data_IF_601495125567
#
_entry.id   IF_601495125567
#
_cell.length_a   1.000
_cell.length_b   1.000
_cell.length_c   1.000
_cell.angle_alpha   90.00
_cell.angle_beta   90.00
_cell.angle_gamma   90.00
#
_symmetry.space_group_name_H-M   'P 1'
#
loop_
_entity.id
_entity.type
_entity.pdbx_description
1 polymer ?
#
# COMPACT_ATOMS: atom_id res chain seq x y z
N UNK A 1 32.30 -33.48 3.73
CA UNK A 1 30.85 -34.48 4.32
C UNK A 1 30.38 -34.65 3.10
N UNK A 2 30.55 -36.53 3.31
CA UNK A 2 29.97 -37.47 2.57
C UNK A 2 28.38 -38.04 3.08
N UNK A 3 27.58 -37.73 1.93
CA UNK A 3 26.14 -38.07 2.36
C UNK A 3 25.44 -39.22 1.99
N UNK A 4 25.75 -40.19 2.78
CA UNK A 4 25.27 -41.54 2.48
C UNK A 4 23.56 -41.42 2.47
N UNK A 5 23.53 -41.51 1.34
CA UNK A 5 21.50 -41.71 1.28
C UNK A 5 21.61 -43.46 1.32
N UNK A 6 21.25 -44.09 2.04
CA UNK A 6 21.05 -45.15 2.09
C UNK A 6 19.57 -45.59 1.63
N UNK A 7 18.87 -45.82 0.37
CA UNK A 7 17.43 -45.95 -0.07
C UNK A 7 17.13 -46.95 0.23
N UNK A 8 16.43 -47.22 1.11
CA UNK A 8 15.55 -48.63 1.66
C UNK A 8 14.01 -48.95 0.93
N UNK A 9 14.20 -49.27 -0.04
CA UNK A 9 13.16 -49.91 -1.10
C UNK A 9 12.29 -50.79 -0.41
N UNK A 10 11.19 -50.71 0.46
CA UNK A 10 10.21 -51.39 0.72
C UNK A 10 9.81 -51.61 0.07
N UNK A 11 9.90 -53.19 -0.87
CA UNK A 11 8.97 -54.17 -1.49
C UNK A 11 7.62 -54.69 -0.69
N UNK A 12 6.19 -54.07 -1.17
CA UNK A 12 5.16 -55.07 -0.48
C UNK A 12 4.91 -56.00 -1.20
N UNK A 13 5.33 -57.13 -0.48
CA UNK A 13 4.81 -58.41 -1.66
C UNK A 13 4.92 -59.56 -0.49
N UNK A 14 3.64 -60.31 -0.29
CA UNK A 14 3.50 -61.47 0.63
C UNK A 14 4.16 -62.85 -0.13
N UNK A 15 5.71 -63.08 0.02
CA UNK A 15 6.34 -64.13 -0.17
C UNK A 15 7.85 -63.93 0.35
N UNK A 16 8.22 -65.32 0.70
CA UNK A 16 9.45 -65.27 1.85
C UNK A 16 10.71 -64.81 0.42
N UNK A 17 10.92 -63.38 0.47
CA UNK A 17 12.95 -63.47 -0.61
C UNK A 17 13.81 -63.35 0.19
N UNK A 18 14.81 -63.93 0.63
CA UNK A 18 16.11 -63.94 0.52
C UNK A 18 16.74 -62.76 0.33
N UNK A 19 17.12 -61.78 1.33
CA UNK A 19 17.46 -60.68 0.23
C UNK A 19 18.72 -60.68 0.88
N UNK A 20 19.71 -60.88 0.03
CA UNK A 20 21.45 -60.67 0.33
C UNK A 20 21.64 -59.57 -0.19
N UNK A 21 22.41 -58.63 0.95
CA UNK A 21 22.80 -57.77 0.85
C UNK A 21 24.14 -57.34 0.56
N UNK A 22 24.80 -57.66 -0.64
CA UNK A 22 25.64 -57.47 -1.17
C UNK A 22 26.06 -55.68 -1.55
N UNK A 23 26.99 -54.99 0.09
CA UNK A 23 26.93 -53.70 0.15
C UNK A 23 28.41 -53.48 -0.73
N UNK A 24 28.71 -52.99 -1.92
CA UNK A 24 29.59 -52.77 -2.60
C UNK A 24 29.55 -51.16 -2.60
N UNK A 25 30.75 -50.83 -1.90
CA UNK A 25 30.61 -49.16 -1.60
C UNK A 25 32.27 -48.92 -2.42
N UNK A 26 31.62 -48.57 -3.92
CA UNK A 26 31.97 -47.37 -4.60
C UNK A 26 32.16 -46.78 -4.68
N UNK A 27 33.15 -46.07 -3.82
CA UNK A 27 33.65 -44.47 -3.89
C UNK A 27 34.10 -43.96 -5.02
N UNK A 28 32.98 -43.29 -5.84
CA UNK A 28 33.50 -42.93 -7.24
C UNK A 28 33.36 -41.31 -6.75
N UNK A 29 34.71 -40.55 -7.37
CA UNK A 29 34.53 -39.57 -7.36
C UNK A 29 33.70 -38.56 -8.69
N UNK A 30 32.50 -38.47 -8.52
CA UNK A 30 31.84 -37.95 -9.86
C UNK A 30 31.96 -36.46 -9.92
N UNK A 31 32.23 -36.35 -10.97
CA UNK A 31 32.27 -34.97 -11.37
C UNK A 31 31.08 -34.15 -11.27
N UNK A 32 30.85 -32.76 -10.60
CA UNK A 32 29.70 -32.25 -10.59
C UNK A 32 28.75 -31.76 -11.81
N UNK A 33 29.45 -32.37 -12.91
CA UNK A 33 28.59 -31.66 -14.37
C UNK A 33 27.76 -32.69 -14.85
N UNK A 34 27.31 -34.00 -14.55
CA UNK A 34 26.42 -35.18 -14.79
C UNK A 34 25.09 -34.81 -13.97
N UNK A 35 25.31 -34.20 -12.98
CA UNK A 35 24.44 -34.36 -11.89
C UNK A 35 22.82 -33.29 -12.40
N UNK A 36 23.32 -32.52 -12.90
CA UNK A 36 22.27 -31.18 -12.89
C UNK A 36 21.29 -31.61 -14.76
N UNK A 37 22.00 -32.34 -15.46
CA UNK A 37 21.75 -32.79 -16.32
C UNK A 37 20.25 -34.42 -16.00
N UNK A 38 20.48 -35.08 -15.25
CA UNK A 38 20.13 -35.78 -14.47
C UNK A 38 18.79 -35.19 -14.05
N UNK A 39 19.04 -34.10 -13.25
CA UNK A 39 18.11 -33.77 -12.75
C UNK A 39 17.13 -32.59 -13.06
N UNK A 40 17.40 -32.20 -14.62
CA UNK A 40 16.73 -31.63 -15.48
C UNK A 40 15.74 -32.80 -16.50
N UNK A 41 16.20 -33.50 -16.61
CA UNK A 41 15.69 -34.97 -17.41
C UNK A 41 14.41 -35.33 -16.32
N UNK A 42 14.78 -35.86 -15.29
CA UNK A 42 13.89 -35.74 -14.14
C UNK A 42 12.58 -35.17 -14.02
N UNK A 43 13.20 -33.92 -13.86
CA UNK A 43 12.21 -32.32 -13.97
C UNK A 43 11.03 -32.58 -15.43
N UNK A 44 11.96 -32.67 -16.43
CA UNK A 44 11.11 -32.90 -17.78
C UNK A 44 9.72 -33.90 -17.57
N UNK A 45 10.25 -35.01 -17.34
CA UNK A 45 9.00 -36.07 -17.29
C UNK A 45 8.57 -36.12 -16.43
N UNK A 46 8.83 -35.54 -15.05
CA UNK A 46 7.33 -35.50 -13.83
C UNK A 46 6.62 -33.79 -14.88
N UNK A 47 7.28 -33.14 -15.53
CA UNK A 47 6.31 -32.12 -15.72
C UNK A 47 5.17 -32.08 -16.72
N UNK A 48 5.84 -33.26 -17.84
CA UNK A 48 4.62 -33.57 -18.44
C UNK A 48 3.88 -34.22 -17.98
N UNK A 49 3.56 -34.77 -16.91
CA UNK A 49 2.64 -35.62 -15.98
C UNK A 49 1.76 -34.51 -15.23
N UNK A 50 1.80 -33.79 -14.95
CA UNK A 50 1.84 -32.92 -14.26
C UNK A 50 1.48 -31.34 -14.61
N UNK A 51 1.13 -30.97 -15.84
CA UNK A 51 1.28 -29.62 -16.83
C UNK A 51 -0.14 -28.87 -15.82
N UNK A 52 -1.76 -29.06 -15.63
CA UNK A 52 -1.89 -28.03 -14.97
C UNK A 52 -1.37 -27.62 -13.43
N UNK A 53 -0.64 -28.65 -12.77
CA UNK A 53 -0.54 -28.33 -11.27
C UNK A 53 0.24 -27.24 -11.05
N UNK A 54 1.47 -27.52 -12.22
CA UNK A 54 2.79 -26.91 -12.90
C UNK A 54 3.04 -24.87 -13.10
N UNK A 55 1.20 -25.13 -13.81
CA UNK A 55 0.69 -23.73 -14.28
C UNK A 55 0.42 -23.42 -13.36
N UNK A 56 -0.67 -23.98 -13.03
CA UNK A 56 -1.75 -23.24 -12.07
C UNK A 56 -0.61 -23.19 -10.53
N UNK A 57 0.23 -23.44 -10.08
CA UNK A 57 1.54 -22.87 -9.31
C UNK A 57 1.83 -22.14 -9.31
N UNK A 58 2.55 -22.47 -10.53
CA UNK A 58 3.15 -21.03 -11.37
C UNK A 58 2.93 -19.49 -11.02
N UNK A 59 1.05 -19.54 -11.39
CA UNK A 59 0.08 -18.38 -11.85
C UNK A 59 -0.32 -18.17 -10.62
N UNK A 60 -0.17 -19.02 -9.51
CA UNK A 60 -0.64 -18.62 -7.90
C UNK A 60 0.59 -17.95 -7.00
N UNK A 61 1.85 -18.37 -7.73
CA UNK A 61 3.31 -17.79 -7.11
C UNK A 61 2.98 -16.25 -7.70
N UNK A 62 2.73 -15.87 -8.46
CA UNK A 62 3.05 -14.37 -9.57
C UNK A 62 1.86 -13.66 -8.92
N UNK A 63 0.34 -13.93 -8.81
CA UNK A 63 -0.56 -13.19 -8.12
C UNK A 63 -0.19 -12.55 -6.05
N UNK A 64 0.49 -13.65 -5.69
CA UNK A 64 1.27 -13.62 -4.31
C UNK A 64 1.86 -12.89 -3.92
N UNK A 65 2.98 -12.93 -5.64
CA UNK A 65 4.12 -11.78 -5.11
C UNK A 65 4.01 -10.72 -5.44
N UNK A 66 2.72 -10.36 -6.26
CA UNK A 66 2.62 -9.35 -6.74
C UNK A 66 1.13 -8.86 -6.02
N UNK A 67 0.79 -9.02 -4.77
CA UNK A 67 -0.31 -9.01 -3.53
C UNK A 67 0.68 -8.58 -2.98
N UNK A 68 2.14 -9.18 -2.43
CA UNK A 68 3.30 -8.85 -1.43
C UNK A 68 3.98 -7.99 -1.54
N UNK A 69 4.08 -7.40 -2.95
CA UNK A 69 4.65 -6.02 -3.41
C UNK A 69 3.79 -5.20 -3.34
N UNK A 70 2.71 -5.29 -3.75
CA UNK A 70 1.27 -3.99 -3.54
C UNK A 70 1.41 -3.66 -2.04
N UNK A 71 1.16 -4.73 -1.08
CA UNK A 71 0.95 -4.61 0.23
C UNK A 71 2.54 -3.74 1.06
N UNK A 72 3.48 -4.62 0.63
CA UNK A 72 4.63 -3.83 1.30
C UNK A 72 4.91 -2.26 0.90
N UNK A 73 4.89 -1.91 -0.41
CA UNK A 73 4.47 -0.44 -1.24
C UNK A 73 3.61 0.45 -0.23
N UNK A 74 2.38 -0.43 -0.13
CA UNK A 74 1.69 0.42 0.93
C UNK A 74 1.84 0.84 2.38
N UNK A 75 2.90 -0.67 3.17
CA UNK A 75 3.37 0.03 4.42
C UNK A 75 4.60 0.63 4.86
N UNK A 76 5.47 0.80 3.36
CA UNK A 76 6.54 1.85 3.48
C UNK A 76 5.74 2.91 3.93
N UNK A 77 5.14 3.28 4.39
CA UNK A 77 4.80 4.63 4.68
C UNK A 77 4.84 4.82 6.64
N UNK A 78 5.50 3.94 7.37
CA UNK A 78 5.71 3.56 8.85
C UNK A 78 6.47 3.01 9.17
N UNK A 79 7.77 3.94 9.12
CA UNK A 79 9.33 3.39 10.00
C UNK A 79 9.28 3.25 10.78
N UNK A 80 8.76 2.03 11.78
CA UNK A 80 9.19 1.28 13.21
C UNK A 80 10.64 2.40 14.03
N UNK A 81 11.29 3.05 13.43
CA UNK A 81 12.43 4.01 14.14
C UNK A 81 11.64 4.93 14.45
N UNK A 82 10.57 5.38 13.65
CA UNK A 82 10.02 6.82 14.23
C UNK A 82 8.77 6.54 15.66
N UNK A 83 8.67 4.84 15.35
CA UNK A 83 7.28 4.87 17.00
C UNK A 83 8.21 4.37 17.80
N UNK A 84 9.53 4.53 17.81
CA UNK A 84 9.92 4.05 19.32
C UNK A 84 10.72 5.34 19.77
N UNK A 85 11.37 6.57 19.01
CA UNK A 85 11.25 7.76 19.49
C UNK A 85 9.76 8.44 19.95
N UNK A 86 8.61 8.25 19.85
CA UNK A 86 7.94 8.34 20.34
C UNK A 86 7.61 7.95 21.91
N UNK A 87 7.57 6.88 21.74
CA UNK A 87 7.67 5.72 23.67
C UNK A 87 8.48 6.58 24.28
N UNK A 88 9.57 6.68 24.07
CA UNK A 88 10.47 7.46 24.96
C UNK A 88 10.04 8.99 25.19
N UNK A 89 9.18 9.70 24.52
CA UNK A 89 9.27 10.78 24.74
C UNK A 89 7.35 11.03 25.64
N UNK A 90 7.36 9.90 25.48
CA UNK A 90 5.66 9.59 26.14
C UNK A 90 6.47 9.15 27.51
N UNK A 91 7.08 8.61 28.10
CA UNK A 91 7.49 8.47 29.59
C UNK A 91 7.64 9.89 30.32
N UNK A 92 8.82 10.98 29.56
CA UNK A 92 9.14 12.29 30.30
C UNK A 92 7.10 12.73 30.10
N UNK A 93 6.49 12.21 29.75
CA UNK A 93 5.42 13.49 30.49
C UNK A 93 4.46 12.73 30.96
N UNK A 94 4.78 11.70 32.08
CA UNK A 94 4.24 11.03 33.12
C UNK A 94 4.20 12.41 34.15
N UNK A 95 5.03 13.35 34.41
CA UNK A 95 5.85 14.22 35.35
C UNK A 95 4.95 15.58 34.63
N UNK A 96 4.35 16.22 33.52
CA UNK A 96 3.60 16.99 33.00
C UNK A 96 2.50 17.09 33.88
N UNK A 97 2.09 16.05 33.89
CA UNK A 97 0.41 15.73 34.22
C UNK A 97 0.06 16.64 35.77
N UNK A 98 1.20 17.41 36.41
CA UNK A 98 1.25 18.32 37.57
C UNK A 98 1.15 19.62 37.12
N UNK A 99 1.92 19.88 35.92
CA UNK A 99 1.83 21.30 35.95
C UNK A 99 0.58 21.79 34.38
N UNK A 100 -0.41 21.67 35.39
CA UNK A 100 -1.65 22.35 34.23
C UNK A 100 -1.38 23.76 34.17
N UNK A 101 0.34 24.48 33.96
CA UNK A 101 0.14 25.46 32.97
C UNK A 101 -0.49 25.56 31.67
N UNK A 102 -1.51 26.24 31.11
CA UNK A 102 -1.67 26.34 30.18
C UNK A 102 -0.35 26.31 28.91
N UNK A 103 -0.22 25.37 28.37
CA UNK A 103 0.81 25.54 27.02
C UNK A 103 0.60 26.48 26.24
N UNK A 104 1.47 27.43 27.00
CA UNK A 104 1.96 28.46 25.56
C UNK A 104 1.40 28.07 24.44
N UNK A 105 -0.06 28.51 23.81
CA UNK A 105 -0.30 28.15 22.85
C UNK A 105 0.31 28.74 21.99
N UNK A 106 1.08 27.51 20.59
CA UNK A 106 2.42 28.13 19.89
C UNK A 106 1.84 29.41 19.15
N UNK A 107 2.34 30.85 19.20
CA UNK A 107 1.76 31.66 18.63
C UNK A 107 1.75 31.97 17.14
N UNK A 108 2.60 30.60 16.86
CA UNK A 108 2.78 30.44 15.34
C UNK A 108 1.05 29.77 15.04
N UNK A 109 0.16 29.23 15.19
CA UNK A 109 -1.46 28.74 15.19
C UNK A 109 -2.44 29.77 14.89
N UNK A 110 -1.96 30.69 13.89
CA UNK A 110 -2.98 32.32 13.50
C UNK A 110 -3.87 31.84 12.97
N UNK A 111 -4.61 30.38 12.68
CA UNK A 111 -6.22 30.06 11.80
C UNK A 111 -6.92 30.38 12.96
N UNK A 112 -7.91 30.75 12.13
CA UNK A 112 -9.40 31.49 13.03
C UNK A 112 -10.07 30.04 13.11
N UNK A 113 -9.68 28.97 12.50
CA UNK A 113 -10.87 27.84 12.81
C UNK A 113 -10.33 26.81 12.80
N UNK A 114 -10.64 25.32 13.08
CA UNK A 114 -10.06 24.29 13.50
C UNK A 114 -10.46 23.46 12.27
N UNK A 115 -9.58 22.92 12.13
CA UNK A 115 -9.19 22.05 11.03
C UNK A 115 -9.99 20.37 11.65
N UNK A 116 -11.02 19.74 10.54
CA UNK A 116 -11.20 18.45 11.01
C UNK A 116 -10.94 17.73 10.39
N UNK A 117 -9.76 16.52 10.44
CA UNK A 117 -9.12 15.75 9.95
C UNK A 117 -10.26 14.31 9.69
N UNK A 118 -10.62 13.84 8.63
CA UNK A 118 -12.13 13.50 8.45
C UNK A 118 -11.37 11.86 7.80
N UNK A 119 -12.35 11.59 7.37
CA UNK A 119 -12.15 10.53 6.51
C UNK A 119 -12.05 10.92 5.10
N UNK A 120 -10.88 10.65 4.31
CA UNK A 120 -11.06 10.97 2.68
C UNK A 120 -12.36 11.07 1.93
N UNK A 121 -12.81 11.52 1.67
CA UNK A 121 -14.29 11.66 0.97
C UNK A 121 -13.40 11.91 -0.67
N UNK A 122 -14.26 10.80 -1.68
CA UNK A 122 -13.82 11.31 -2.81
C UNK A 122 -14.73 12.23 -3.75
N UNK A 123 -13.99 13.15 -3.81
CA UNK A 123 -14.75 13.79 -5.12
C UNK A 123 -14.42 14.00 -6.63
N UNK A 124 -15.62 14.81 -7.63
CA UNK A 124 -15.18 15.06 -8.38
C UNK A 124 -14.66 16.43 -8.89
N UNK A 125 -13.73 16.85 -9.84
CA UNK A 125 -13.15 17.69 -10.24
C UNK A 125 -13.34 18.40 -11.29
N UNK A 126 -13.64 19.75 -11.38
CA UNK A 126 -14.51 20.11 -13.19
C UNK A 126 -13.62 21.55 -13.09
N UNK A 127 -12.71 21.48 -14.00
CA UNK A 127 -11.87 22.82 -14.12
C UNK A 127 -11.32 22.95 -15.67
N UNK A 128 -11.30 23.90 -16.00
CA UNK A 128 -11.12 24.30 -17.65
C UNK A 128 -9.60 23.97 -17.85
N UNK A 129 -8.99 23.42 -17.03
CA UNK A 129 -7.36 23.14 -17.31
C UNK A 129 -7.26 21.25 -17.48
N UNK A 130 -8.54 20.81 -17.13
CA UNK A 130 -8.56 19.23 -17.44
C UNK A 130 -9.26 19.07 -19.05
N UNK A 131 -8.14 18.43 -19.69
CA UNK A 131 -8.27 17.58 -20.64
C UNK A 131 -9.98 17.70 -21.56
N UNK A 132 -10.41 16.94 -20.24
CA UNK A 132 -11.63 16.07 -20.08
C UNK A 132 -12.90 16.51 -19.66
N UNK A 133 -12.80 18.16 -18.96
CA UNK A 133 -13.59 18.32 -18.53
C UNK A 133 -13.34 18.02 -17.02
N UNK A 134 -13.11 17.16 -16.36
CA UNK A 134 -13.31 16.27 -15.28
C UNK A 134 -12.24 15.43 -14.80
N UNK A 135 -11.94 16.07 -13.34
CA UNK A 135 -10.84 14.98 -12.95
C UNK A 135 -10.96 14.80 -11.86
N UNK A 136 -10.81 13.06 -11.03
CA UNK A 136 -10.64 12.68 -9.56
C UNK A 136 -9.78 13.72 -8.51
N UNK A 137 -10.58 13.25 -7.23
CA UNK A 137 -9.57 13.86 -6.00
C UNK A 137 -10.05 13.47 -4.87
N UNK A 138 -9.88 13.89 -4.02
CA UNK A 138 -10.05 13.19 -2.24
C UNK A 138 -9.89 14.84 -1.24
N UNK A 139 -10.82 14.79 -0.80
CA UNK A 139 -10.99 16.07 0.58
C UNK A 139 -10.15 15.13 1.47
N UNK A 140 -8.84 15.87 1.84
CA UNK A 140 -8.21 15.45 3.24
C UNK A 140 -8.47 16.30 4.75
N UNK A 141 -8.99 17.67 4.41
CA UNK A 141 -9.14 18.55 5.26
C UNK A 141 -9.74 19.58 4.68
N UNK A 142 -11.21 19.78 6.01
CA UNK A 142 -12.27 20.94 5.65
C UNK A 142 -12.36 21.92 6.53
N UNK A 143 -12.67 23.09 6.52
CA UNK A 143 -13.01 24.36 7.00
C UNK A 143 -14.27 25.49 6.67
N UNK A 144 -14.68 25.68 7.44
CA UNK A 144 -16.13 27.03 7.13
C UNK A 144 -15.53 27.56 5.58
N UNK A 145 -14.29 28.00 5.84
CA UNK A 145 -13.87 28.75 4.67
C UNK A 145 -12.66 28.48 3.55
N UNK A 146 -12.79 27.10 4.03
CA UNK A 146 -12.05 26.10 2.35
C UNK A 146 -12.13 24.40 2.41
N UNK A 147 -11.15 23.90 1.39
CA UNK A 147 -11.35 22.47 1.09
C UNK A 147 -9.67 22.33 0.89
N UNK A 148 -8.70 21.51 1.66
CA UNK A 148 -7.81 20.84 1.47
C UNK A 148 -8.05 19.58 0.34
N UNK A 149 -7.52 19.65 -0.84
CA UNK A 149 -7.86 18.53 -1.89
C UNK A 149 -6.53 17.57 -2.05
N UNK A 150 -6.14 16.34 -2.50
CA UNK A 150 -5.45 15.67 -3.05
C UNK A 150 -5.85 14.95 -4.45
N UNK A 151 -4.70 15.70 -5.24
CA UNK A 151 -5.26 14.93 -6.84
C UNK A 151 -3.80 15.03 -7.18
N UNK A 152 -4.12 13.95 -8.61
CA UNK A 152 -3.00 13.37 -9.59
C UNK A 152 -2.50 14.71 -10.28
N UNK A 153 -3.36 15.62 -10.65
CA UNK A 153 -3.09 16.73 -11.49
C UNK A 153 -2.66 18.03 -10.80
N UNK A 154 -1.63 18.61 -11.50
CA UNK A 154 -1.03 19.89 -10.35
C UNK A 154 -2.21 21.17 -11.21
N UNK A 155 -2.71 22.36 -9.86
CA UNK A 155 -3.71 23.17 -10.52
C UNK A 155 -2.81 24.41 -10.31
N UNK A 156 -2.59 25.68 -11.01
CA UNK A 156 -2.04 26.92 -10.63
C UNK A 156 -2.91 27.33 -9.56
N UNK A 157 -2.75 28.35 -8.95
CA UNK A 157 -2.97 29.19 -7.76
C UNK A 157 -3.27 30.00 -8.79
N UNK A 158 -5.09 30.40 -8.23
CA UNK A 158 -5.85 31.61 -8.79
C UNK A 158 -6.38 30.49 -9.07
N UNK A 159 -6.56 29.33 -10.03
CA UNK A 159 -7.69 28.93 -10.87
C UNK A 159 -9.05 28.52 -10.48
N UNK A 160 -9.94 28.56 -10.72
CA UNK A 160 -11.47 28.29 -10.49
C UNK A 160 -11.41 26.79 -10.95
N UNK A 161 -12.21 25.86 -9.53
CA UNK A 161 -12.32 24.18 -9.56
C UNK A 161 -13.38 24.56 -9.41
N UNK A 162 -14.70 23.91 -9.59
CA UNK A 162 -16.10 22.95 -9.87
C UNK A 162 -15.79 21.75 -9.33
N UNK A 163 -16.00 21.62 -7.43
CA UNK A 163 -16.20 20.31 -6.62
C UNK A 163 -17.21 20.03 -6.44
N UNK A 164 -17.80 18.69 -6.63
CA UNK A 164 -18.72 17.84 -6.23
C UNK A 164 -18.29 16.49 -5.76
N UNK A 165 -18.96 15.94 -4.55
CA UNK A 165 -18.76 14.95 -3.55
C UNK A 165 -19.70 14.14 -4.53
N UNK A 166 -18.70 12.42 -4.86
CA UNK A 166 -19.26 11.23 -5.78
C UNK A 166 -20.80 10.51 -4.90
N UNK A 167 -21.15 10.49 -3.35
CA UNK A 167 -21.68 10.23 -3.13
C UNK A 167 -22.91 11.38 -2.79
N UNK A 168 -22.89 12.67 -3.61
CA UNK A 168 -24.13 13.59 -3.14
C UNK A 168 -24.98 13.66 -4.56
N UNK A 169 -26.57 13.54 -3.89
CA UNK A 169 -27.56 13.44 -4.68
C UNK A 169 -27.54 14.39 -6.11
N UNK A 170 -27.96 14.25 -7.22
CA UNK A 170 -28.09 14.90 -8.08
C UNK A 170 -28.45 16.86 -8.03
N UNK A 171 -29.17 16.26 -7.09
CA UNK A 171 -30.15 17.88 -6.75
C UNK A 171 -28.85 18.34 -5.93
N UNK A 172 -27.79 18.30 -6.04
CA UNK A 172 -26.10 19.46 -5.06
C UNK A 172 -25.37 19.73 -6.62
N UNK A 173 -25.56 20.59 -6.80
CA UNK A 173 -24.77 21.14 -7.61
C UNK A 173 -23.29 21.32 -7.57
N UNK A 174 -22.27 21.82 -8.20
CA UNK A 174 -20.83 22.01 -7.49
C UNK A 174 -20.78 23.22 -7.40
N UNK A 175 -19.79 22.97 -6.10
CA UNK A 175 -19.02 24.10 -5.41
C UNK A 175 -18.03 24.62 -5.95
N UNK A 176 -17.88 26.03 -6.26
CA UNK A 176 -16.91 26.67 -6.99
C UNK A 176 -16.01 27.15 -5.54
N UNK A 177 -14.24 26.59 -6.39
CA UNK A 177 -13.36 26.90 -5.28
C UNK A 177 -12.29 27.98 -5.72
N UNK A 178 -11.63 28.58 -5.51
CA UNK A 178 -10.29 29.30 -6.01
C UNK A 178 -9.07 28.47 -5.13
N UNK A 179 -8.35 28.01 -6.52
CA UNK A 179 -7.29 27.52 -5.16
C UNK A 179 -6.30 28.52 -5.33
N UNK A 180 -5.71 28.22 -3.67
CA UNK A 180 -4.48 29.41 -2.90
C UNK A 180 -3.56 28.86 -2.84
N UNK A 181 -3.02 27.28 -2.69
CA UNK A 181 -2.00 27.16 -2.86
C UNK A 181 -1.83 25.78 -4.25
N UNK A 182 -1.08 25.31 -4.34
CA UNK A 182 -0.81 23.79 -4.95
C UNK A 182 1.02 23.72 -4.01
N UNK A 183 0.81 22.36 -3.44
CA UNK A 183 1.98 21.59 -3.13
C UNK A 183 2.29 20.04 -3.84
N UNK A 184 3.33 19.85 -3.77
CA UNK A 184 3.94 18.24 -4.58
C UNK A 184 4.28 17.81 -3.11
N UNK A 185 3.37 17.19 -2.92
CA UNK A 185 4.13 16.26 -2.21
C UNK A 185 5.07 14.77 -2.64
N UNK A 186 6.20 15.17 -2.11
CA UNK A 186 7.46 14.60 -2.14
C UNK A 186 7.42 12.80 -2.30
N UNK A 187 6.58 12.40 -1.01
CA UNK A 187 6.89 11.16 -0.81
C UNK A 187 5.85 10.19 -1.58
N UNK A 188 4.40 11.06 -2.22
CA UNK A 188 3.56 10.21 -2.69
C UNK A 188 3.08 11.17 -3.71
N UNK A 189 2.71 10.49 -5.07
CA UNK A 189 2.66 11.15 -6.53
C UNK A 189 1.21 11.75 -7.01
N UNK A 190 0.74 12.86 -5.47
CA UNK A 190 -0.37 13.57 -5.57
C UNK A 190 0.02 15.04 -5.62
N UNK A 191 -0.50 15.95 -5.38
CA UNK A 191 -0.63 17.51 -4.91
C UNK A 191 -1.53 17.60 -4.29
N UNK A 192 -1.18 18.47 -3.39
CA UNK A 192 -2.11 18.76 -2.28
C UNK A 192 -2.46 20.33 -2.82
N UNK A 193 -3.59 20.26 -2.67
CA UNK A 193 -4.34 21.62 -3.08
C UNK A 193 -5.34 22.20 -2.12
N UNK A 194 -4.91 23.73 -1.63
CA UNK A 194 -5.35 24.21 -0.62
C UNK A 194 -6.44 25.56 -1.54
N UNK A 195 -7.51 25.21 -1.17
CA UNK A 195 -8.64 25.67 -2.14
C UNK A 195 -9.68 26.60 -0.71
N UNK A 196 -9.79 27.55 -1.34
CA UNK A 196 -11.01 28.31 -0.42
C UNK A 196 -12.81 28.61 -1.22
N UNK A 197 -13.48 28.84 -0.84
CA UNK A 197 -14.73 29.11 -0.92
C UNK A 197 -14.62 30.08 -1.90
N UNK A 198 -15.44 30.53 -3.06
CA UNK A 198 -15.78 31.59 -4.19
C UNK A 198 -16.86 32.29 -3.37
N UNK A 199 -17.75 31.26 -2.71
CA UNK A 199 -18.62 31.33 -1.95
C UNK A 199 -19.03 30.53 -0.72
N UNK A 200 -19.37 30.89 0.34
CA UNK A 200 -19.42 29.74 0.67
C UNK A 200 -20.92 29.06 1.02
N UNK A 201 -20.79 27.61 0.65
CA UNK A 201 -21.87 27.14 0.92
C UNK A 201 -22.89 26.71 2.03
N UNK A 202 -23.96 26.04 2.16
CA UNK A 202 -24.88 26.20 3.24
C UNK A 202 -24.20 24.85 4.03
N UNK A 203 -24.59 24.68 5.53
CA UNK A 203 -23.52 23.73 6.25
C UNK A 203 -23.59 22.53 5.37
N UNK A 204 -25.20 21.91 5.06
CA UNK A 204 -25.91 20.89 5.10
C UNK A 204 -24.14 20.54 3.76
N UNK A 205 -24.14 21.28 2.29
CA UNK A 205 -23.59 21.12 1.50
C UNK A 205 -21.67 20.74 1.99
N UNK A 206 -21.66 20.97 3.16
CA UNK A 206 -20.03 21.44 3.65
C UNK A 206 -20.19 19.67 4.35
N UNK A 207 -21.14 19.32 5.01
CA UNK A 207 -21.24 18.07 5.38
C UNK A 207 -21.26 16.73 4.86
N UNK A 208 -21.53 16.66 3.34
CA UNK A 208 -20.76 16.05 2.40
C UNK A 208 -19.04 15.62 1.89
N UNK A 209 -18.88 16.59 2.58
CA UNK A 209 -17.45 16.52 2.12
C UNK A 209 -16.52 15.88 3.14
N UNK A 210 -17.09 14.97 4.32
CA UNK A 210 -16.83 14.48 5.42
C UNK A 210 -16.66 14.81 6.95
#
# INVERSE_FOLDING_TARGET
MAIVSAVCIFCNAPTPCYIQIDCVVRIGRERPHMLFANIMETVKIWTAGHLPITVGGCVAALVLLFLVLNTSRRRQGLDPSKLQATGALNAVTGEKSLNWDPPEQSYADRRAATRREGQPVRVLLAAATFRNGAGDGYVIDRSTGGLKLATQSALPPGSLVQVRAVDAPDTIGFVTLVVRSCRKNGAQDYFELGCEFEQTPPWNVLLLFG
#
